data_IF_681759117253
#
_entry.id   IF_681759117253
#
_cell.length_a   1.000
_cell.length_b   1.000
_cell.length_c   1.000
_cell.angle_alpha   90.00
_cell.angle_beta   90.00
_cell.angle_gamma   90.00
#
_symmetry.space_group_name_H-M   'P 1'
#
loop_
_entity.id
_entity.type
_entity.pdbx_description
1 polymer ?
#
# COMPACT_ATOMS: atom_id res chain seq x y z
N UNK A 1 2.98 -26.51 1.47
CA UNK A 1 2.08 -25.47 1.06
C UNK A 1 2.71 -24.54 0.15
N UNK A 2 2.77 -24.50 -0.86
CA UNK A 2 3.64 -23.20 -1.80
C UNK A 2 3.07 -21.99 -1.39
N UNK A 3 3.84 -21.25 -0.65
CA UNK A 3 3.78 -19.47 -0.74
C UNK A 3 2.80 -19.04 -1.78
N UNK A 4 2.09 -19.11 -2.25
CA UNK A 4 1.81 -18.80 -3.29
C UNK A 4 1.35 -17.14 -3.91
N UNK A 5 1.59 -16.46 -3.21
CA UNK A 5 0.90 -15.06 -2.57
C UNK A 5 2.20 -14.08 -2.63
N UNK A 6 3.14 -14.28 -3.19
CA UNK A 6 4.49 -13.36 -3.30
C UNK A 6 4.90 -13.14 -4.51
N UNK A 7 4.76 -11.75 -4.90
CA UNK A 7 4.61 -11.46 -6.31
C UNK A 7 6.18 -12.26 -7.01
N UNK A 8 6.84 -13.10 -6.95
CA UNK A 8 8.19 -13.41 -7.91
C UNK A 8 8.94 -12.97 -8.57
N UNK A 9 9.84 -12.57 -9.02
CA UNK A 9 11.03 -11.60 -9.81
C UNK A 9 9.97 -12.39 -11.39
N UNK A 10 9.79 -13.66 -11.55
CA UNK A 10 9.33 -14.32 -12.98
C UNK A 10 7.75 -13.50 -13.29
N UNK A 11 7.17 -13.82 -11.93
CA UNK A 11 5.76 -13.41 -12.37
C UNK A 11 5.82 -11.57 -12.00
N UNK A 12 6.41 -10.98 -11.69
CA UNK A 12 6.73 -9.23 -11.80
C UNK A 12 7.31 -8.87 -13.25
N UNK A 13 8.36 -9.90 -13.58
CA UNK A 13 8.50 -9.53 -15.46
C UNK A 13 7.33 -10.16 -16.25
N UNK A 14 6.52 -11.28 -16.13
CA UNK A 14 5.47 -11.65 -16.82
C UNK A 14 4.15 -10.21 -16.42
N UNK A 15 4.46 -9.75 -15.44
CA UNK A 15 3.05 -8.53 -15.09
C UNK A 15 3.85 -7.34 -16.47
N UNK A 16 5.30 -6.85 -16.08
CA UNK A 16 5.70 -5.88 -16.70
C UNK A 16 5.57 -5.93 -18.42
N UNK A 17 5.66 -7.36 -18.65
CA UNK A 17 5.42 -7.87 -20.44
C UNK A 17 4.36 -7.82 -20.15
N UNK A 18 3.19 -7.73 -19.68
CA UNK A 18 1.91 -7.73 -20.20
C UNK A 18 1.46 -6.40 -20.24
N UNK A 19 2.15 -5.59 -18.91
CA UNK A 19 1.98 -4.10 -19.07
C UNK A 19 2.18 -3.30 -20.42
N UNK A 20 3.54 -3.82 -20.99
CA UNK A 20 4.18 -3.51 -21.75
C UNK A 20 3.33 -3.85 -23.21
N UNK A 21 2.63 -4.53 -23.27
CA UNK A 21 1.95 -4.83 -24.37
C UNK A 21 0.85 -4.48 -24.56
N UNK A 22 0.18 -3.76 -23.51
CA UNK A 22 -1.36 -3.47 -23.15
C UNK A 22 -1.34 -1.82 -23.47
N UNK A 23 -0.01 -0.86 -22.66
CA UNK A 23 0.01 0.18 -22.72
C UNK A 23 1.17 0.62 -23.70
N UNK A 24 0.84 1.28 -24.68
CA UNK A 24 1.36 1.35 -26.05
C UNK A 24 2.23 3.31 -25.68
N UNK A 25 1.42 3.95 -25.09
CA UNK A 25 1.14 5.02 -25.02
C UNK A 25 2.77 5.12 -23.86
N UNK A 26 3.15 4.39 -23.18
CA UNK A 26 4.18 4.30 -22.30
C UNK A 26 5.02 3.11 -22.38
N UNK A 27 5.30 2.55 -23.48
CA UNK A 27 5.76 1.13 -23.78
C UNK A 27 7.51 1.60 -23.94
N UNK A 28 7.91 3.07 -24.29
CA UNK A 28 9.20 3.47 -24.49
C UNK A 28 10.00 3.26 -23.36
N UNK A 29 8.99 4.10 -22.37
CA UNK A 29 9.64 4.05 -21.07
C UNK A 29 9.67 2.79 -20.17
N UNK A 30 8.56 2.17 -20.00
CA UNK A 30 8.51 0.46 -19.60
C UNK A 30 9.72 -0.05 -20.02
N UNK A 31 10.21 0.00 -21.37
CA UNK A 31 11.24 -0.58 -21.78
C UNK A 31 12.50 -0.28 -21.42
N UNK A 32 12.42 0.40 -20.29
CA UNK A 32 13.77 1.14 -19.30
C UNK A 32 13.95 0.53 -18.21
N UNK A 33 12.93 -0.12 -17.50
CA UNK A 33 12.64 -0.09 -15.83
C UNK A 33 13.71 -1.73 -16.07
N UNK A 34 13.95 -2.13 -15.35
CA UNK A 34 14.59 -3.05 -14.48
C UNK A 34 14.60 -3.43 -13.14
N UNK A 35 13.87 -5.06 -13.26
CA UNK A 35 13.79 -5.22 -11.93
C UNK A 35 14.91 -6.10 -11.02
N UNK A 36 14.80 -5.94 -9.66
CA UNK A 36 15.97 -6.04 -8.73
C UNK A 36 14.83 -7.16 -7.52
N UNK A 37 15.56 -8.08 -6.92
CA UNK A 37 14.77 -8.17 -6.37
C UNK A 37 15.96 -8.37 -5.18
N UNK A 38 15.93 -7.87 -4.10
CA UNK A 38 16.20 -7.17 -2.66
C UNK A 38 15.63 -7.78 -1.56
N UNK A 39 16.34 -9.17 -0.93
CA UNK A 39 15.93 -10.16 0.68
C UNK A 39 15.97 -9.00 1.53
N UNK A 40 16.21 -8.13 1.82
CA UNK A 40 16.50 -7.14 3.06
C UNK A 40 16.10 -5.72 2.31
N UNK A 41 15.61 -5.49 1.34
CA UNK A 41 14.18 -4.45 1.45
C UNK A 41 12.62 -4.55 2.05
N UNK A 42 12.21 -3.61 2.55
CA UNK A 42 11.02 -4.18 3.16
C UNK A 42 9.82 -3.19 2.29
N UNK A 43 9.89 -4.26 1.78
CA UNK A 43 8.80 -4.00 0.52
C UNK A 43 9.11 -3.55 -0.78
N UNK A 44 8.25 -2.79 -1.78
CA UNK A 44 8.46 -2.58 -3.04
C UNK A 44 9.04 -1.27 -2.94
N UNK A 45 9.75 -0.78 -3.85
CA UNK A 45 10.66 0.44 -4.20
C UNK A 45 10.75 1.18 -5.73
N UNK A 46 11.02 2.40 -5.90
CA UNK A 46 11.83 2.48 -7.02
C UNK A 46 12.33 3.34 -7.17
N UNK A 47 14.07 2.53 -8.01
CA UNK A 47 14.98 4.07 -7.72
C UNK A 47 15.53 4.27 -9.28
N UNK A 48 14.54 5.50 -9.11
CA UNK A 48 14.87 7.30 -10.05
C UNK A 48 16.20 6.90 -11.16
N UNK A 49 17.22 6.58 -9.95
CA UNK A 49 18.77 7.03 -10.59
C UNK A 49 19.00 5.75 -11.48
N UNK A 50 18.45 4.41 -10.88
CA UNK A 50 18.83 3.68 -11.83
C UNK A 50 17.80 2.87 -12.92
N UNK A 51 17.17 3.60 -12.55
CA UNK A 51 15.40 3.07 -13.25
C UNK A 51 15.25 1.60 -13.09
N UNK A 52 14.93 1.58 -11.80
CA UNK A 52 14.85 0.18 -11.35
C UNK A 52 13.91 0.05 -10.11
N UNK A 53 12.85 -0.97 -10.12
CA UNK A 53 12.13 -1.58 -9.30
C UNK A 53 12.48 -3.11 -8.27
N UNK A 54 12.70 -2.26 -7.08
CA UNK A 54 13.12 -3.78 -6.12
C UNK A 54 12.41 -4.07 -5.93
N UNK A 55 11.80 -5.20 -6.11
CA UNK A 55 10.66 -6.30 -5.05
C UNK A 55 11.49 -6.95 -3.75
N UNK A 56 10.39 -6.62 -3.09
CA UNK A 56 10.74 -7.29 -1.67
C UNK A 56 10.19 -8.76 -1.48
N UNK A 57 11.05 -9.98 -0.56
CA UNK A 57 10.94 -10.95 -0.59
C UNK A 57 9.70 -11.47 0.67
N UNK A 58 9.69 -10.30 1.49
CA UNK A 58 8.88 -10.67 2.12
C UNK A 58 7.30 -9.97 1.56
N UNK A 59 6.59 -10.89 2.29
CA UNK A 59 5.06 -10.82 1.80
C UNK A 59 4.55 -9.58 2.72
N UNK A 60 4.12 -8.47 1.74
CA UNK A 60 3.13 -6.91 2.54
C UNK A 60 2.25 -7.80 3.66
N UNK A 61 2.74 -7.52 4.90
CA UNK A 61 2.54 -8.34 6.22
C UNK A 61 2.24 -6.90 7.13
N UNK A 62 0.75 -6.45 7.24
CA UNK A 62 0.83 -5.71 8.54
C UNK A 62 -0.57 -5.32 8.26
N UNK A 63 -1.28 -4.30 8.99
CA UNK A 63 -2.63 -3.74 9.03
C UNK A 63 -2.98 -2.73 8.44
N UNK A 64 -1.26 -1.98 7.91
CA UNK A 64 -1.35 -1.51 6.87
C UNK A 64 -1.86 -1.79 5.88
N UNK A 65 -1.27 -2.80 5.37
CA UNK A 65 -1.64 -3.09 4.11
C UNK A 65 -3.13 -3.44 3.45
N UNK A 66 -4.19 -3.69 4.32
CA UNK A 66 -5.50 -3.67 4.03
C UNK A 66 -5.65 -2.49 3.50
N UNK A 67 -5.40 -0.96 4.33
CA UNK A 67 -6.00 0.12 3.98
C UNK A 67 -5.66 0.53 2.53
N UNK A 68 -4.33 0.27 1.93
CA UNK A 68 -3.99 0.40 0.62
C UNK A 68 -5.23 -0.63 -0.53
N UNK A 69 -5.85 -1.18 -0.04
CA UNK A 69 -7.03 -1.59 -1.54
C UNK A 69 -8.59 -1.12 -0.43
N UNK A 70 -8.51 -1.02 0.28
CA UNK A 70 -9.64 -0.33 0.60
C UNK A 70 -10.06 1.35 0.03
N UNK A 71 -8.95 2.09 0.37
CA UNK A 71 -8.37 2.99 0.07
C UNK A 71 -8.57 3.44 -1.70
N UNK A 72 -7.93 2.53 -2.46
CA UNK A 72 -8.20 2.43 -4.21
C UNK A 72 -9.50 1.81 -4.28
N UNK A 73 -9.82 0.91 -3.33
CA UNK A 73 -11.82 0.75 -3.95
C UNK A 73 -12.40 1.81 -3.74
N UNK A 74 -12.11 2.71 -2.49
CA UNK A 74 -13.26 3.64 -2.42
C UNK A 74 -12.78 5.29 -3.42
N UNK A 75 -11.38 5.20 -3.87
CA UNK A 75 -11.22 6.76 -4.77
C UNK A 75 -11.15 6.47 -6.02
N UNK A 76 -11.29 4.89 -6.16
CA UNK A 76 -11.07 4.34 -8.12
C UNK A 76 -12.03 3.52 -8.58
N UNK A 77 -13.24 2.81 -7.19
CA UNK A 77 -14.21 2.36 -7.48
C UNK A 77 -13.60 0.43 -8.08
N UNK A 78 -12.65 0.34 -7.66
CA UNK A 78 -12.16 -1.07 -8.50
C UNK A 78 -13.00 -2.12 -7.87
N UNK A 79 -13.15 -2.21 -6.74
CA UNK A 79 -13.69 -3.82 -6.35
C UNK A 79 -12.56 -4.68 -6.14
N UNK A 80 -11.89 -4.40 -5.24
CA UNK A 80 -10.30 -5.51 -5.30
C UNK A 80 -10.30 -6.19 -4.23
N UNK A 81 -9.82 -7.38 -4.26
CA UNK A 81 -9.83 -8.12 -3.06
C UNK A 81 -9.17 -7.98 -1.84
N UNK A 82 -9.15 -8.21 -0.87
CA UNK A 82 -8.19 -7.57 0.14
C UNK A 82 -7.19 -8.82 0.65
N UNK A 83 -6.07 -8.97 -0.56
CA UNK A 83 -5.21 -10.18 -0.15
C UNK A 83 -3.87 -10.06 -0.55
N UNK A 84 -2.63 -11.01 -0.21
CA UNK A 84 -1.63 -10.07 -1.19
C UNK A 84 -1.51 -10.71 -1.50
N UNK A 85 -1.64 -11.18 -2.75
CA UNK A 85 -1.75 -11.25 -4.60
C UNK A 85 -2.06 -9.73 -4.64
N UNK A 86 -3.33 -9.24 -4.38
CA UNK A 86 -3.43 -7.89 -4.75
C UNK A 86 -3.21 -6.97 -4.29
N UNK A 87 -2.28 -6.96 -3.06
CA UNK A 87 -1.58 -5.88 -2.74
C UNK A 87 0.14 -6.06 -3.66
N UNK A 88 0.48 -7.13 -3.55
CA UNK A 88 1.97 -7.29 -4.36
C UNK A 88 1.31 -6.33 -5.89
N UNK A 89 0.60 -7.17 -6.78
CA UNK A 89 0.39 -6.43 -7.86
C UNK A 89 -0.03 -4.87 -7.71
N UNK A 90 -0.94 -4.08 -6.61
CA UNK A 90 -0.75 -3.01 -6.74
C UNK A 90 0.66 -1.97 -6.77
N UNK A 91 0.83 -2.81 -5.56
CA UNK A 91 2.16 -1.76 -4.97
C UNK A 91 3.24 -1.91 -6.27
N UNK A 92 3.36 -3.41 -7.00
CA UNK A 92 4.54 -2.75 -8.35
C UNK A 92 3.79 -2.04 -9.31
N UNK A 93 2.55 -2.45 -9.83
CA UNK A 93 2.20 -1.04 -10.66
C UNK A 93 2.13 -0.08 -10.24
N UNK A 94 2.18 0.65 -8.74
CA UNK A 94 2.55 1.78 -8.13
C UNK A 94 3.86 2.34 -8.23
N UNK A 95 4.65 1.51 -8.32
CA UNK A 95 6.29 1.45 -8.33
C UNK A 95 6.66 2.01 -10.29
N UNK A 96 5.82 1.05 -10.38
CA UNK A 96 6.00 1.66 -12.44
C UNK A 96 4.99 3.12 -12.65
N UNK A 97 4.28 3.16 -12.04
CA UNK A 97 3.95 4.54 -11.68
C UNK A 97 4.59 5.36 -11.56
N UNK A 98 5.75 5.96 -10.81
CA UNK A 98 6.32 6.18 -10.63
C UNK A 98 7.52 6.29 -11.89
N UNK A 99 8.08 5.02 -12.11
CA UNK A 99 8.49 5.06 -13.65
C UNK A 99 8.43 5.93 -14.61
N UNK A 100 7.23 6.00 -14.87
CA UNK A 100 6.31 6.57 -16.14
C UNK A 100 6.40 8.05 -15.84
N UNK A 101 6.05 8.55 -14.51
CA UNK A 101 6.17 9.93 -14.40
C UNK A 101 7.41 10.50 -14.48
N UNK A 102 8.54 9.61 -13.62
CA UNK A 102 9.78 10.32 -13.77
C UNK A 102 10.63 9.94 -14.98
N UNK A 103 10.28 8.95 -15.72
CA UNK A 103 11.34 8.37 -16.57
C UNK A 103 11.52 9.41 -17.91
N UNK A 104 11.05 10.69 -17.99
CA UNK A 104 11.42 11.70 -18.56
C UNK A 104 11.60 12.98 -18.63
N UNK A 105 11.96 12.84 -17.32
CA UNK A 105 12.49 14.67 -16.53
C UNK A 105 13.48 14.62 -16.54
N UNK A 106 14.36 15.46 -17.21
CA UNK A 106 15.78 15.63 -16.94
C UNK A 106 16.44 15.49 -16.09
N UNK A 107 17.54 16.00 -15.59
CA UNK A 107 18.16 15.94 -14.33
C UNK A 107 17.83 16.76 -13.36
N UNK A 108 17.23 18.35 -14.07
CA UNK A 108 16.60 18.90 -12.85
C UNK A 108 15.06 19.30 -12.23
N UNK A 109 14.67 18.88 -13.16
CA UNK A 109 13.08 18.45 -12.63
C UNK A 109 13.07 17.63 -12.19
N UNK A 110 13.32 16.16 -12.35
CA UNK A 110 13.97 15.01 -11.18
C UNK A 110 14.36 15.39 -10.35
N UNK A 111 15.56 16.51 -9.92
CA UNK A 111 16.27 16.96 -8.69
C UNK A 111 15.02 18.22 -8.33
N UNK A 112 14.10 18.40 -8.61
CA UNK A 112 13.18 19.37 -7.78
C UNK A 112 12.03 18.62 -7.59
N UNK A 113 11.62 17.56 -8.42
CA UNK A 113 11.06 16.56 -8.05
C UNK A 113 11.05 16.03 -6.92
N UNK A 114 12.05 15.20 -6.89
CA UNK A 114 12.68 14.30 -5.87
C UNK A 114 12.19 15.09 -4.32
N UNK A 115 13.16 16.40 -4.28
CA UNK A 115 13.22 17.46 -3.52
C UNK A 115 11.78 17.55 -2.71
N UNK A 116 10.74 17.91 -3.24
CA UNK A 116 9.32 18.28 -3.22
C UNK A 116 8.83 17.43 -2.37
N UNK A 117 8.85 16.02 -2.77
CA UNK A 117 8.56 14.82 -2.58
C UNK A 117 9.14 15.01 -0.97
N UNK A 118 10.53 14.56 -0.81
CA UNK A 118 10.62 14.29 0.41
C UNK A 118 10.12 15.50 1.62
N UNK A 119 10.04 16.77 1.08
CA UNK A 119 9.15 17.56 1.85
C UNK A 119 8.23 17.30 2.52
N UNK A 120 7.46 17.13 1.46
CA UNK A 120 6.16 16.16 2.00
C UNK A 120 6.37 15.24 2.25
N UNK A 121 6.94 14.28 2.32
CA UNK A 121 7.46 12.87 3.01
C UNK A 121 7.90 12.62 4.35
N UNK A 122 8.92 13.74 4.23
CA UNK A 122 8.69 14.03 5.86
C UNK A 122 8.27 14.79 6.92
N UNK A 123 7.23 15.41 6.44
CA UNK A 123 5.74 15.63 7.21
C UNK A 123 5.28 14.94 7.69
N UNK A 124 5.41 13.97 6.50
CA UNK A 124 4.21 12.88 6.71
C UNK A 124 4.68 11.96 7.72
N UNK A 125 5.81 11.30 7.31
CA UNK A 125 6.63 10.25 8.36
C UNK A 125 6.95 10.63 10.19
N UNK A 126 6.89 12.18 10.10
CA UNK A 126 6.74 12.43 11.58
C UNK A 126 5.49 12.36 12.11
N UNK A 127 4.55 12.65 11.15
CA UNK A 127 2.91 12.49 12.34
C UNK A 127 2.93 11.15 12.34
N UNK A 128 3.26 10.16 11.38
CA UNK A 128 3.33 8.67 11.44
C UNK A 128 4.00 8.11 12.80
N UNK A 129 5.29 8.68 13.00
CA UNK A 129 6.24 8.30 13.87
C UNK A 129 5.45 8.30 15.45
N UNK A 130 4.72 9.26 15.26
CA UNK A 130 4.29 10.15 16.65
C UNK A 130 3.02 9.27 16.98
N UNK A 131 2.41 9.29 15.81
CA UNK A 131 0.96 8.31 15.91
C UNK A 131 1.22 6.67 16.63
N UNK A 132 2.27 6.43 15.80
CA UNK A 132 2.74 4.97 16.03
C UNK A 132 3.20 4.40 17.46
N UNK A 133 3.96 5.68 17.60
CA UNK A 133 4.59 5.39 19.25
C UNK A 133 3.40 5.57 20.08
N UNK A 134 2.19 6.26 19.91
CA UNK A 134 0.56 6.43 20.74
C UNK A 134 -0.04 5.16 20.78
N UNK A 135 0.11 4.70 19.60
CA UNK A 135 -0.95 3.23 19.24
C UNK A 135 0.09 2.06 20.23
N UNK A 136 1.53 2.17 20.00
CA UNK A 136 2.10 1.28 20.73
C UNK A 136 2.40 1.20 22.03
N UNK A 137 2.06 2.61 22.87
CA UNK A 137 2.16 2.87 24.32
C UNK A 137 0.38 2.38 24.57
N UNK A 138 -0.71 2.40 24.22
CA UNK A 138 -1.91 1.95 24.14
C UNK A 138 -2.10 0.83 24.09
N UNK A 139 -1.28 -0.18 23.09
CA UNK A 139 -1.43 -1.62 23.14
C UNK A 139 -0.40 -2.02 24.48
N UNK A 140 0.32 -1.81 24.73
CA UNK A 140 1.63 -2.09 25.65
C UNK A 140 0.62 -2.25 27.28
N UNK A 141 -0.26 -0.72 27.39
CA UNK A 141 -0.86 -0.73 28.59
C UNK A 141 -2.06 -1.79 28.61
N UNK A 142 -2.61 -2.22 27.49
CA UNK A 142 -3.56 -2.93 27.09
C UNK A 142 -3.84 -4.20 27.54
N UNK A 143 -2.25 -4.83 26.68
CA UNK A 143 -1.45 -5.96 27.79
C UNK A 143 -0.87 -6.52 29.01
N UNK A 144 -0.54 -5.27 29.57
CA UNK A 144 0.17 -5.18 30.66
C UNK A 144 -1.55 -5.13 31.97
N UNK A 145 -2.19 -5.02 31.41
CA UNK A 145 -3.99 -5.04 32.22
C UNK A 145 -4.68 -6.52 31.93
N UNK A 146 -4.18 -7.09 30.66
CA UNK A 146 -4.44 -8.37 30.41
C UNK A 146 -3.71 -9.39 31.86
N UNK A 147 -2.37 -9.40 31.38
CA UNK A 147 -1.51 -9.92 32.23
C UNK A 147 -1.61 -9.54 33.38
N UNK A 148 -2.08 -8.89 34.28
CA UNK A 148 -2.48 -8.44 35.36
C UNK A 148 -3.58 -8.91 36.11
N UNK A 149 -4.68 -9.06 35.17
CA UNK A 149 -5.75 -9.28 35.41
C UNK A 149 -5.95 -11.46 35.60
N UNK A 150 -4.80 -11.94 34.71
CA UNK A 150 -4.87 -13.24 34.66
C UNK A 150 -3.94 -13.44 35.81
N UNK A 151 -2.74 -13.14 35.92
CA UNK A 151 -1.57 -13.71 37.43
C UNK A 151 -2.76 -13.50 38.68
N UNK A 152 -3.30 -12.69 38.99
CA UNK A 152 -4.55 -12.34 40.40
C UNK A 152 -5.77 -12.60 39.91
N UNK A 153 -6.27 -13.09 39.11
CA UNK A 153 -7.86 -13.68 38.67
C UNK A 153 -8.83 -12.24 38.55
N UNK A 154 -8.21 -11.33 38.91
CA UNK A 154 -8.97 -10.16 39.20
C UNK A 154 -9.72 -9.80 37.88
N UNK A 155 -10.85 -9.77 37.66
CA UNK A 155 -11.77 -8.94 36.56
C UNK A 155 -13.07 -8.58 36.96
N UNK A 156 -12.42 -7.15 37.40
CA UNK A 156 -13.46 -6.24 38.30
C UNK A 156 -14.00 -5.47 37.10
N UNK A 157 -15.29 -4.43 37.69
CA UNK A 157 -15.69 -3.54 36.58
C UNK A 157 -15.02 -2.40 36.35
N UNK A 158 -13.84 -2.40 37.30
CA UNK A 158 -12.62 -1.29 36.82
C UNK A 158 -12.08 -1.72 35.66
N UNK A 159 -11.40 -3.23 35.67
CA UNK A 159 -10.79 -3.88 34.34
C UNK A 159 -11.66 -3.15 33.24
N UNK A 160 -12.89 -3.81 33.45
CA UNK A 160 -13.73 -3.92 31.68
C UNK A 160 -13.68 -2.06 31.91
N UNK A 161 -13.88 -1.22 32.69
CA UNK A 161 -13.81 0.70 32.41
C UNK A 161 -12.82 0.69 31.69
N UNK A 162 -11.23 0.54 32.38
CA UNK A 162 -10.24 0.85 31.98
C UNK A 162 -9.86 -0.06 30.33
N UNK A 163 -10.38 -1.01 30.38
CA UNK A 163 -10.02 -1.74 28.88
C UNK A 163 -10.71 -1.07 27.67
N UNK A 164 -12.08 -0.71 27.86
CA UNK A 164 -13.14 0.19 27.38
C UNK A 164 -12.58 1.24 26.73
N UNK A 165 -11.94 2.18 27.50
CA UNK A 165 -11.18 3.26 27.56
C UNK A 165 -10.27 3.13 26.42
N UNK A 166 -9.26 2.45 26.65
CA UNK A 166 -8.40 1.89 25.85
C UNK A 166 -8.68 1.33 24.60
N UNK A 167 -9.41 0.77 24.37
CA UNK A 167 -10.11 0.05 22.70
C UNK A 167 -10.48 1.43 22.47
N UNK A 168 -11.12 2.62 22.95
CA UNK A 168 -11.78 3.55 22.22
C UNK A 168 -10.66 4.56 22.33
N UNK A 169 -9.82 4.82 22.48
CA UNK A 169 -8.25 5.39 22.33
C UNK A 169 -7.63 4.70 21.33
N UNK A 170 -7.22 3.11 21.14
CA UNK A 170 -6.77 2.99 20.01
C UNK A 170 -7.66 2.85 18.62
N UNK A 171 -8.74 2.79 18.64
CA UNK A 171 -9.64 2.79 17.72
C UNK A 171 -9.65 4.36 17.08
N UNK A 172 -9.57 5.71 18.22
CA UNK A 172 -9.10 6.96 17.70
C UNK A 172 -7.95 6.88 16.98
N UNK A 173 -7.11 6.72 17.60
CA UNK A 173 -5.68 6.27 16.81
C UNK A 173 -5.70 5.78 15.78
N UNK A 174 -5.85 4.76 15.28
CA UNK A 174 -6.35 4.24 14.11
C UNK A 174 -6.60 5.02 12.96
N UNK A 175 -7.98 5.56 13.58
CA UNK A 175 -8.59 6.70 12.54
C UNK A 175 -7.77 7.77 12.18
N UNK A 176 -6.97 7.98 13.10
CA UNK A 176 -6.28 9.50 12.70
C UNK A 176 -4.68 8.67 11.84
N UNK A 177 -4.35 7.08 12.07
CA UNK A 177 -3.50 7.20 11.09
C UNK A 177 -3.67 7.06 9.94
N UNK A 178 -5.09 6.38 9.44
CA UNK A 178 -6.05 6.10 8.13
C UNK A 178 -6.01 7.12 7.65
N UNK A 179 -6.32 8.79 7.74
CA UNK A 179 -6.17 10.76 7.55
C UNK A 179 -4.79 10.55 7.81
N UNK A 180 -4.10 10.64 7.98
CA UNK A 180 -2.18 10.45 7.60
C UNK A 180 -1.69 9.55 6.32
N UNK A 181 -2.31 8.09 6.66
CA UNK A 181 -2.06 7.92 5.43
C UNK A 181 -2.55 8.02 3.98
N UNK A 182 -4.24 8.88 4.00
CA UNK A 182 -4.51 9.65 2.83
C UNK A 182 -4.13 10.77 2.77
N UNK A 183 -3.73 11.39 3.56
CA UNK A 183 -2.71 12.55 3.19
C UNK A 183 -1.79 12.25 2.80
N UNK A 184 -0.48 11.21 3.18
CA UNK A 184 0.52 11.06 1.98
C UNK A 184 -0.29 10.34 0.55
N UNK A 185 -1.26 9.93 0.20
CA UNK A 185 -1.60 9.54 -0.71
C UNK A 185 -1.92 10.65 -1.92
N UNK A 186 -2.03 11.70 -1.16
CA UNK A 186 -2.93 13.16 -1.61
C UNK A 186 -1.44 13.79 -2.03
N UNK A 187 -0.15 13.34 -1.96
CA UNK A 187 1.14 13.49 -2.56
C UNK A 187 0.81 13.28 -4.01
N UNK A 188 1.28 14.42 -4.84
CA UNK A 188 0.81 14.58 -6.54
C UNK A 188 1.91 13.37 -6.76
N UNK A 189 3.08 13.00 -6.58
CA UNK A 189 4.05 11.59 -7.14
C UNK A 189 3.06 10.50 -6.64
N UNK A 190 2.20 10.38 -5.06
CA UNK A 190 1.77 8.87 -5.05
C UNK A 190 0.74 9.11 -6.03
N UNK A 191 -0.23 10.34 -6.25
CA UNK A 191 -1.48 10.48 -6.84
C UNK A 191 -1.13 9.73 -7.99
N UNK A 192 -0.41 10.80 -8.65
CA UNK A 192 -0.19 9.73 -10.27
C UNK A 192 0.19 8.64 -9.74
N UNK A 193 0.93 7.42 -9.40
CA UNK A 193 1.44 6.73 -9.55
C UNK A 193 -0.07 5.55 -8.95
N UNK A 194 -0.61 5.56 -8.34
CA UNK A 194 -1.96 5.19 -8.03
C UNK A 194 -3.25 5.69 -9.02
N UNK A 195 -3.37 6.86 -9.69
CA UNK A 195 -3.72 6.36 -10.71
C UNK A 195 -3.72 5.49 -11.80
N UNK A 196 -2.20 5.80 -11.93
CA UNK A 196 -1.73 5.00 -13.23
C UNK A 196 -1.74 3.16 -12.94
N UNK A 197 -1.60 2.65 -11.39
CA UNK A 197 -2.30 1.56 -10.87
C UNK A 197 -3.36 1.32 -11.28
N UNK A 198 -4.47 2.28 -10.97
CA UNK A 198 -5.81 2.25 -11.01
C UNK A 198 -6.15 1.75 -12.36
N UNK A 199 -5.53 2.49 -13.21
CA UNK A 199 -5.79 2.69 -14.50
C UNK A 199 -5.59 1.26 -15.55
N UNK A 200 -4.06 0.17 -15.13
CA UNK A 200 -3.49 -1.04 -15.52
C UNK A 200 -4.79 -1.91 -14.85
N UNK A 201 -5.05 -1.73 -13.95
CA UNK A 201 -6.08 -2.97 -12.75
C UNK A 201 -7.29 -2.70 -13.53
N UNK A 202 -7.95 -1.74 -13.77
CA UNK A 202 -9.26 -1.91 -14.42
C UNK A 202 -9.50 -2.34 -15.66
N UNK A 203 -8.50 -1.46 -16.63
CA UNK A 203 -8.49 -1.51 -18.35
C UNK A 203 -7.98 -3.04 -18.70
N UNK A 204 -6.96 -3.75 -17.92
CA UNK A 204 -6.33 -4.76 -17.96
C UNK A 204 -6.51 -6.25 -17.10
N UNK A 205 -6.12 -5.93 -16.26
CA UNK A 205 -5.70 -6.92 -15.23
C UNK A 205 -6.92 -7.29 -14.60
N UNK A 206 -8.12 -6.62 -14.77
CA UNK A 206 -9.67 -7.05 -14.58
C UNK A 206 -9.85 -8.05 -15.58
N UNK A 207 -9.27 -8.32 -16.67
CA UNK A 207 -9.80 -8.80 -18.17
C UNK A 207 -9.13 -10.47 -17.59
N UNK A 208 -7.83 -10.04 -17.50
CA UNK A 208 -6.54 -11.16 -17.22
C UNK A 208 -6.49 -12.26 -15.98
N UNK A 209 -6.80 -11.60 -15.03
CA UNK A 209 -6.85 -11.99 -13.77
C UNK A 209 -8.47 -11.22 -12.81
N UNK A 210 -9.92 -11.94 -13.79
CA UNK A 210 -10.91 -11.38 -12.55
C UNK A 210 -10.95 -12.05 -11.32
N UNK A 211 -10.09 -12.76 -10.81
CA UNK A 211 -10.67 -13.47 -9.53
C UNK A 211 -10.12 -12.39 -8.65
N UNK A 212 -9.00 -11.42 -8.93
CA UNK A 212 -8.57 -10.29 -7.72
C UNK A 212 -9.21 -9.47 -7.74
N UNK A 213 -10.93 -9.65 -8.34
CA UNK A 213 -12.11 -8.23 -7.64
C UNK A 213 -13.08 -9.33 -7.48
N UNK A 214 -13.89 -8.38 -6.95
CA UNK A 214 -15.12 -8.80 -6.16
C UNK A 214 -16.14 -9.06 -7.11
N UNK A 215 -17.01 -9.89 -7.59
CA UNK A 215 -18.07 -10.16 -8.09
C UNK A 215 -19.12 -8.83 -8.04
N UNK A 216 -19.24 -7.81 -9.28
CA UNK A 216 -19.65 -6.99 -9.56
C UNK A 216 -21.20 -7.67 -9.13
N UNK A 217 -22.39 -7.37 -7.98
CA UNK A 217 -23.29 -7.23 -8.03
C UNK A 217 -24.36 -6.70 -9.28
N UNK A 218 -24.49 -7.33 -10.16
CA UNK A 218 -25.60 -6.98 -11.20
C UNK A 218 -26.36 -6.19 -10.74
N UNK A 219 -26.64 -4.81 -10.24
CA UNK A 219 -27.52 -4.33 -10.75
C UNK A 219 -28.26 -4.13 -11.54
N UNK A 220 -29.43 -5.02 -11.98
CA UNK A 220 -30.03 -4.34 -13.11
C UNK A 220 -31.28 -3.95 -12.74
N UNK A 221 -30.86 -2.96 -13.09
CA UNK A 221 -31.38 -1.66 -12.77
C UNK A 221 -32.88 -2.27 -13.50
N UNK A 222 -33.85 -2.05 -12.61
CA UNK A 222 -35.19 -1.32 -12.80
C UNK A 222 -35.43 -0.18 -13.16
N UNK A 223 -35.42 0.04 -14.33
CA UNK A 223 -35.96 0.72 -15.13
C UNK A 223 -37.47 0.32 -15.59
#
# INVERSE_FOLDING_TARGET
>A
MENNYVLSIERAQALLDFVKMNCEEDSVLLNKVTLEFDEDHPGFGYSPGDKMICLSSEPLEGAQDGFIIDYMNEEFNLGLKNNTLTRSIHAFLHELGHHVEMGNMNDNELRNHIRKYMEYDHKVKMETHFNMEAIEDVIDEMEYLIDEANENDIRTDVFFERMDRLTKEYNKLRQERMEIDRMYRLNPAERFADIFAAKILDNYIRKAMPELFEEREHVIGKY
#
